data_IF_750525739026
#
_entry.id   IF_750525739026
#
_cell.length_a   1.000
_cell.length_b   1.000
_cell.length_c   1.000
_cell.angle_alpha   90.00
_cell.angle_beta   90.00
_cell.angle_gamma   90.00
#
_symmetry.space_group_name_H-M   'P 1'
#
loop_
_entity.id
_entity.type
_entity.pdbx_description
1 polymer ?
#
# COMPACT_ATOMS: atom_id res chain seq x y z
N UNK A 1 -13.16 30.79 61.31
CA UNK A 1 -12.34 30.39 61.94
C UNK A 1 -11.42 29.38 60.43
N UNK A 2 -10.18 29.55 60.91
CA UNK A 2 -9.49 30.05 59.38
C UNK A 2 -8.97 29.20 58.97
N UNK A 3 -8.09 29.20 57.61
CA UNK A 3 -7.01 28.39 57.47
C UNK A 3 -6.94 27.44 56.33
N UNK A 4 -5.89 27.07 55.27
CA UNK A 4 -5.25 28.12 54.65
C UNK A 4 -4.95 27.67 53.44
N UNK A 5 -4.26 28.63 52.51
CA UNK A 5 -3.46 28.50 51.62
C UNK A 5 -2.22 27.88 51.63
N UNK A 6 -2.22 26.66 50.25
CA UNK A 6 -0.57 25.92 50.40
C UNK A 6 -0.04 26.40 48.99
N UNK A 7 0.47 27.53 49.11
CA UNK A 7 1.59 28.40 47.64
C UNK A 7 2.64 26.93 47.05
N UNK A 8 2.50 25.92 46.33
CA UNK A 8 3.82 25.13 45.67
C UNK A 8 3.92 26.27 44.77
N UNK A 9 5.27 26.73 45.27
CA UNK A 9 6.80 27.32 43.99
C UNK A 9 7.33 26.79 43.61
N UNK A 10 7.19 26.91 42.31
CA UNK A 10 8.25 26.31 41.25
C UNK A 10 9.53 27.02 41.36
N UNK A 11 10.47 25.77 41.66
CA UNK A 11 12.10 26.02 41.46
C UNK A 11 12.29 26.09 40.64
N UNK A 12 13.27 27.47 40.02
CA UNK A 12 13.64 27.54 38.53
C UNK A 12 15.08 26.97 38.97
N UNK A 13 15.58 26.08 37.94
CA UNK A 13 17.06 25.50 38.26
C UNK A 13 17.89 26.35 37.40
N UNK A 14 18.96 27.64 37.70
CA UNK A 14 19.73 28.00 36.97
C UNK A 14 21.06 27.35 36.81
N UNK A 15 21.18 26.74 35.49
CA UNK A 15 22.37 26.17 35.19
C UNK A 15 23.65 27.10 34.88
N UNK A 16 24.62 27.46 35.88
CA UNK A 16 25.40 27.83 35.36
C UNK A 16 26.37 27.53 34.59
N UNK A 17 26.97 28.00 33.52
CA UNK A 17 27.93 27.53 32.47
C UNK A 17 28.92 28.23 33.22
N UNK A 18 30.01 27.61 33.31
CA UNK A 18 32.00 27.51 33.90
C UNK A 18 32.28 28.19 32.56
N UNK A 19 32.95 29.37 32.31
CA UNK A 19 33.62 29.37 31.44
C UNK A 19 35.37 28.73 31.15
N UNK A 20 35.93 28.31 29.99
CA UNK A 20 36.77 27.71 29.55
C UNK A 20 37.45 28.37 28.60
N UNK A 21 38.68 29.13 29.40
CA UNK A 21 39.10 30.34 28.02
C UNK A 21 40.52 28.94 28.14
N UNK A 22 40.33 28.17 26.81
CA UNK A 22 41.37 27.73 25.76
C UNK A 22 41.80 28.03 25.14
N UNK A 23 43.30 28.49 24.87
CA UNK A 23 43.72 29.19 23.69
C UNK A 23 43.23 27.98 22.21
N UNK A 24 43.02 28.55 21.63
CA UNK A 24 43.27 27.75 20.26
C UNK A 24 44.08 27.19 19.82
N UNK A 25 44.78 26.33 19.15
CA UNK A 25 46.14 25.64 18.61
C UNK A 25 45.50 25.78 17.20
N UNK A 26 46.12 26.89 16.57
CA UNK A 26 46.81 27.47 14.47
C UNK A 26 46.83 25.71 14.37
N UNK A 27 45.59 25.73 13.55
CA UNK A 27 45.30 24.24 12.47
C UNK A 27 46.20 24.59 11.44
N UNK A 28 46.77 23.75 11.41
CA UNK A 28 47.79 23.46 10.26
C UNK A 28 46.79 23.07 8.55
N UNK A 29 46.81 23.63 7.43
CA UNK A 29 46.08 23.06 6.72
C UNK A 29 46.13 21.42 6.42
N UNK A 30 45.19 20.63 6.19
CA UNK A 30 44.95 19.44 6.10
C UNK A 30 45.72 19.47 4.67
N UNK A 31 46.32 17.97 4.21
CA UNK A 31 46.38 17.72 3.03
C UNK A 31 45.09 17.77 2.23
N UNK A 32 45.33 18.44 0.90
CA UNK A 32 44.65 18.12 -0.14
C UNK A 32 43.53 16.48 0.00
N UNK A 33 42.68 16.52 -0.35
CA UNK A 33 42.09 14.55 -0.29
C UNK A 33 42.55 14.21 -1.79
N UNK A 34 43.50 13.24 -1.97
CA UNK A 34 43.80 12.54 -3.14
C UNK A 34 42.74 12.12 -3.78
N UNK A 35 42.65 12.33 -4.81
CA UNK A 35 41.30 11.84 -5.82
C UNK A 35 41.28 10.73 -6.25
N UNK A 36 42.11 9.71 -5.81
CA UNK A 36 42.49 8.49 -6.17
C UNK A 36 41.91 7.65 -5.11
N UNK A 37 41.12 6.60 -5.08
CA UNK A 37 40.41 5.66 -4.48
C UNK A 37 39.48 5.98 -3.59
N UNK A 38 37.68 6.05 -4.25
CA UNK A 38 36.83 5.57 -3.27
C UNK A 38 35.75 5.20 -4.37
N UNK A 39 36.01 4.28 -5.77
CA UNK A 39 34.76 3.66 -6.58
C UNK A 39 34.55 2.64 -6.26
N UNK A 40 34.99 1.77 -5.09
CA UNK A 40 35.16 0.36 -4.94
C UNK A 40 34.07 -0.20 -3.85
N UNK A 41 33.42 0.96 -3.14
CA UNK A 41 32.84 0.72 -1.78
C UNK A 41 31.28 1.16 -1.74
N UNK A 42 30.55 0.76 -2.87
CA UNK A 42 28.80 1.36 -3.19
C UNK A 42 28.51 -0.11 -2.75
N UNK A 43 28.01 -0.57 -1.87
CA UNK A 43 27.37 -2.27 -1.88
C UNK A 43 26.59 -2.19 -2.85
N UNK A 44 25.97 -1.43 -3.56
CA UNK A 44 25.21 -1.55 -4.86
C UNK A 44 25.70 -1.09 -6.19
N UNK A 45 27.09 -1.17 -6.35
CA UNK A 45 27.63 -0.80 -7.55
C UNK A 45 27.39 -1.94 -8.58
N UNK A 46 27.55 -3.00 -7.84
CA UNK A 46 27.04 -4.53 -9.07
C UNK A 46 25.86 -4.81 -8.87
N UNK A 47 25.13 -3.68 -8.65
CA UNK A 47 23.65 -3.98 -8.87
C UNK A 47 23.38 -3.69 -10.27
N UNK A 48 23.65 -2.68 -10.93
CA UNK A 48 23.75 -2.31 -12.02
C UNK A 48 23.79 -2.79 -13.41
N UNK A 49 24.93 -3.84 -13.02
CA UNK A 49 25.11 -4.80 -14.12
C UNK A 49 23.92 -5.75 -14.16
N UNK A 50 22.95 -5.80 -13.47
CA UNK A 50 21.86 -6.36 -14.07
C UNK A 50 20.73 -5.89 -14.27
N UNK A 51 20.92 -4.81 -14.78
CA UNK A 51 19.70 -3.92 -15.11
C UNK A 51 20.22 -3.97 -17.09
N UNK A 52 19.00 -4.67 -17.23
CA UNK A 52 18.98 -4.87 -19.12
C UNK A 52 18.73 -3.20 -19.48
N UNK A 53 19.72 -3.17 -20.31
CA UNK A 53 19.30 -1.27 -20.73
C UNK A 53 17.69 -1.33 -21.45
N UNK A 54 17.03 -0.48 -20.61
CA UNK A 54 15.72 -0.31 -21.04
C UNK A 54 14.44 -0.74 -19.99
N UNK A 55 15.05 -1.42 -18.77
CA UNK A 55 13.93 -2.06 -17.94
C UNK A 55 13.83 -0.87 -16.59
N UNK A 56 12.42 -0.39 -16.45
CA UNK A 56 11.63 0.52 -16.26
C UNK A 56 12.28 -0.18 -14.90
N UNK A 57 12.91 0.71 -13.62
CA UNK A 57 13.12 0.14 -11.92
C UNK A 57 11.90 -0.28 -11.40
N UNK A 58 11.89 -1.49 -10.88
CA UNK A 58 11.07 -2.03 -10.22
C UNK A 58 10.21 -2.79 -10.99
N UNK A 59 10.41 -3.02 -12.32
CA UNK A 59 9.49 -4.47 -12.67
C UNK A 59 10.31 -5.63 -12.90
N UNK A 60 10.01 -6.55 -13.04
CA UNK A 60 10.25 -7.71 -13.18
C UNK A 60 10.02 -8.39 -14.49
N UNK A 61 10.88 -9.08 -15.08
CA UNK A 61 10.15 -9.81 -16.08
C UNK A 61 9.29 -11.13 -15.99
N UNK A 62 8.80 -11.61 -16.81
CA UNK A 62 7.46 -12.70 -16.56
C UNK A 62 8.68 -13.60 -16.10
N UNK A 63 9.84 -14.13 -16.49
CA UNK A 63 10.71 -15.20 -16.27
C UNK A 63 11.19 -14.73 -14.91
N UNK A 64 11.93 -13.50 -14.22
CA UNK A 64 12.02 -13.55 -13.33
C UNK A 64 11.00 -13.15 -11.97
N UNK A 65 9.40 -12.81 -12.67
CA UNK A 65 8.16 -12.33 -11.75
C UNK A 65 7.83 -14.30 -11.27
N UNK A 66 8.07 -15.23 -12.56
CA UNK A 66 7.97 -16.50 -11.75
C UNK A 66 8.86 -17.36 -10.78
N UNK A 67 10.64 -17.01 -10.95
CA UNK A 67 11.26 -17.26 -10.39
C UNK A 67 10.64 -16.50 -9.09
N UNK A 68 10.50 -15.41 -8.94
CA UNK A 68 10.14 -14.43 -7.11
C UNK A 68 9.30 -15.24 -6.73
N UNK A 69 7.32 -15.95 -7.58
CA UNK A 69 6.74 -16.16 -6.82
C UNK A 69 7.17 -17.88 -6.66
N UNK A 70 8.13 -18.63 -6.60
CA UNK A 70 8.23 -20.03 -6.69
C UNK A 70 9.28 -19.58 -5.12
N UNK A 71 9.75 -18.71 -4.80
CA UNK A 71 10.57 -18.43 -3.83
C UNK A 71 9.89 -17.46 -2.52
N UNK A 72 9.28 -16.53 -2.77
CA UNK A 72 9.00 -14.90 -1.83
C UNK A 72 7.42 -15.17 -1.77
N UNK A 73 7.54 -14.98 -0.89
CA UNK A 73 5.48 -14.18 -0.95
C UNK A 73 6.04 -12.57 -1.28
N UNK A 74 4.74 -12.76 -2.28
CA UNK A 74 4.73 -11.27 -3.51
C UNK A 74 3.46 -10.33 -2.59
N UNK A 75 4.22 -8.84 -2.23
CA UNK A 75 3.55 -8.29 -1.73
C UNK A 75 2.37 -7.51 -2.66
N UNK A 76 1.43 -7.54 -2.04
CA UNK A 76 0.48 -6.62 -3.08
C UNK A 76 -0.24 -5.86 -2.26
N UNK A 77 -1.44 -4.88 -2.86
CA UNK A 77 -2.15 -3.93 -2.73
C UNK A 77 -3.63 -4.39 -3.45
N UNK A 78 -4.45 -4.46 -2.30
CA UNK A 78 -5.65 -4.73 -2.60
C UNK A 78 -6.46 -3.39 -2.17
N UNK A 79 -7.44 -2.61 -2.97
CA UNK A 79 -8.28 -1.87 -2.99
C UNK A 79 -10.08 -1.60 -3.29
N UNK A 80 -10.43 -1.70 -2.19
CA UNK A 80 -12.25 -1.68 -2.56
C UNK A 80 -12.53 -0.50 -2.76
N UNK A 81 -13.25 -0.02 -3.83
CA UNK A 81 -13.68 1.26 -4.37
C UNK A 81 -15.01 1.85 -3.44
N UNK A 82 -15.17 2.61 -2.89
CA UNK A 82 -16.16 2.80 -2.31
C UNK A 82 -16.90 4.52 -2.56
N UNK A 83 -17.94 4.65 -2.60
CA UNK A 83 -18.90 5.66 -2.83
C UNK A 83 -19.35 6.29 -1.35
N UNK A 84 -19.34 7.26 -0.71
CA UNK A 84 -20.00 7.87 0.45
C UNK A 84 -20.52 9.00 0.23
N UNK A 85 -21.73 9.23 1.19
CA UNK A 85 -22.84 10.13 1.32
C UNK A 85 -22.12 11.57 2.16
N UNK A 86 -22.78 12.40 2.20
CA UNK A 86 -22.25 13.69 2.94
C UNK A 86 -21.76 13.60 4.52
N UNK A 87 -22.10 12.38 5.11
CA UNK A 87 -21.85 12.01 6.41
C UNK A 87 -20.74 11.19 6.07
N UNK A 88 -19.84 10.64 5.39
CA UNK A 88 -18.93 9.60 4.96
C UNK A 88 -19.65 8.06 5.23
N UNK A 89 -20.81 8.02 5.24
CA UNK A 89 -21.51 6.53 5.23
C UNK A 89 -21.30 6.22 3.84
N UNK A 90 -20.73 4.78 4.04
CA UNK A 90 -20.70 3.71 2.73
C UNK A 90 -21.91 3.70 1.89
N UNK A 91 -22.12 4.64 0.70
CA UNK A 91 -23.18 3.83 -0.22
C UNK A 91 -23.43 3.00 -1.20
N UNK A 92 -22.26 2.96 -1.42
CA UNK A 92 -21.77 1.81 -2.75
C UNK A 92 -20.38 1.40 -2.60
N UNK A 93 -20.44 0.35 -3.18
CA UNK A 93 -18.88 -0.51 -3.77
C UNK A 93 -18.97 -0.53 -5.18
N UNK A 94 -17.91 -0.22 -5.56
CA UNK A 94 -16.89 -0.93 -7.06
C UNK A 94 -16.47 -2.01 -7.08
N UNK A 95 -16.91 -3.06 -8.28
CA UNK A 95 -17.08 -4.51 -7.95
C UNK A 95 -16.22 -4.02 -9.39
N UNK A 96 -15.19 -4.65 -10.08
CA UNK A 96 -14.87 -4.46 -11.61
C UNK A 96 -15.49 -5.83 -12.25
N UNK A 97 -15.31 -6.03 -13.02
CA UNK A 97 -15.49 -7.36 -13.71
C UNK A 97 -14.09 -7.16 -14.86
N UNK A 98 -13.32 -8.00 -15.08
CA UNK A 98 -12.13 -8.44 -15.55
C UNK A 98 -12.30 -9.72 -16.20
N UNK A 99 -11.38 -9.29 -17.50
CA UNK A 99 -11.10 -10.72 -18.94
C UNK A 99 -10.21 -11.39 -17.95
N UNK A 100 -10.13 -12.39 -17.46
CA UNK A 100 -8.74 -13.13 -17.08
C UNK A 100 -7.68 -13.98 -18.75
N UNK A 101 -6.38 -14.01 -18.63
CA UNK A 101 -5.88 -14.63 -19.63
C UNK A 101 -6.40 -15.23 -20.99
N UNK A 102 -7.42 -16.29 -19.89
CA UNK A 102 -8.15 -17.19 -20.53
C UNK A 102 -9.12 -17.44 -21.36
N UNK A 103 -9.46 -15.79 -21.31
CA UNK A 103 -11.17 -14.70 -21.68
C UNK A 103 -11.84 -15.29 -21.02
N UNK A 104 -12.09 -15.64 -19.49
CA UNK A 104 -12.88 -16.04 -18.89
C UNK A 104 -13.53 -14.27 -17.86
N UNK A 105 -14.44 -14.42 -17.92
CA UNK A 105 -15.08 -13.19 -17.38
C UNK A 105 -15.08 -13.32 -15.65
N UNK A 106 -14.26 -12.56 -15.18
CA UNK A 106 -14.74 -12.75 -13.32
C UNK A 106 -14.72 -11.39 -12.88
N UNK A 107 -15.66 -11.59 -12.01
CA UNK A 107 -15.97 -10.21 -10.76
C UNK A 107 -14.39 -10.15 -9.88
N UNK A 108 -13.96 -8.95 -9.63
CA UNK A 108 -12.63 -8.64 -8.65
C UNK A 108 -13.38 -7.25 -7.87
N UNK A 109 -11.47 -6.85 -7.30
CA UNK A 109 -11.65 -5.62 -6.85
C UNK A 109 -10.63 -5.17 -7.54
N UNK A 110 -10.44 -4.00 -7.40
CA UNK A 110 -8.82 -3.28 -7.55
C UNK A 110 -7.83 -4.28 -6.91
N UNK A 111 -6.73 -4.53 -7.36
CA UNK A 111 -5.79 -5.64 -7.21
C UNK A 111 -4.03 -5.54 -7.99
N UNK A 112 -3.17 -5.18 -7.24
CA UNK A 112 -1.96 -5.06 -7.78
C UNK A 112 -0.50 -5.61 -7.09
N UNK A 113 0.40 -6.18 -7.50
CA UNK A 113 1.82 -5.65 -6.90
C UNK A 113 2.33 -4.58 -6.64
N UNK A 114 2.91 -4.30 -5.38
CA UNK A 114 3.79 -3.03 -5.10
C UNK A 114 5.34 -3.63 -5.26
N UNK A 115 5.82 -2.89 -6.85
CA UNK A 115 6.85 -2.41 -7.08
C UNK A 115 7.87 -2.49 -5.99
N UNK A 116 9.37 -2.61 -6.60
CA UNK A 116 10.58 -2.63 -5.59
C UNK A 116 10.86 -0.86 -5.53
N UNK A 117 10.90 -0.61 -4.25
CA UNK A 117 11.43 1.05 -4.46
C UNK A 117 9.61 1.98 -4.91
N UNK A 118 8.75 1.48 -4.51
CA UNK A 118 7.04 1.93 -4.84
C UNK A 118 7.07 2.16 -2.94
N UNK A 119 6.03 3.04 -2.62
CA UNK A 119 5.40 2.81 -1.51
C UNK A 119 4.15 2.53 -1.58
N UNK A 120 3.72 1.79 -0.90
CA UNK A 120 1.90 1.21 -0.31
C UNK A 120 0.97 1.90 -1.24
N UNK A 121 1.16 3.38 -0.87
CA UNK A 121 0.47 4.42 -1.13
C UNK A 121 0.13 4.52 -3.05
N UNK A 122 1.68 4.64 -2.91
CA UNK A 122 2.05 4.94 -4.98
C UNK A 122 1.52 4.13 -5.58
N UNK A 123 1.95 2.54 -4.92
CA UNK A 123 1.48 1.54 -6.03
C UNK A 123 -0.52 1.21 -5.32
N UNK A 124 -1.43 1.73 -5.05
CA UNK A 124 -2.50 1.91 -4.50
C UNK A 124 -3.23 3.18 -5.95
N UNK A 125 -2.21 4.32 -5.91
CA UNK A 125 -2.70 4.89 -6.60
C UNK A 125 -2.62 4.52 -8.21
N UNK A 126 -1.62 3.94 -8.28
CA UNK A 126 -1.39 3.76 -9.79
C UNK A 126 -2.61 2.43 -9.99
N UNK A 127 -2.46 1.24 -9.51
CA UNK A 127 -3.83 0.39 -9.60
C UNK A 127 -5.11 1.05 -9.87
N UNK A 128 -5.33 1.81 -8.88
CA UNK A 128 -7.03 2.77 -9.00
C UNK A 128 -6.59 3.42 -10.04
N UNK A 129 -6.08 4.27 -10.75
CA UNK A 129 -5.86 4.65 -11.63
C UNK A 129 -5.99 4.04 -12.98
N UNK A 130 -5.17 2.74 -12.93
CA UNK A 130 -5.26 1.61 -13.94
C UNK A 130 -6.39 1.23 -14.34
N UNK A 131 -7.33 0.78 -13.12
CA UNK A 131 -8.56 0.00 -13.16
C UNK A 131 -9.85 0.79 -12.76
N UNK A 132 -9.48 2.06 -12.84
CA UNK A 132 -11.12 2.60 -12.36
C UNK A 132 -10.63 3.80 -13.60
N UNK A 133 -9.84 4.45 -14.38
CA UNK A 133 -9.42 5.22 -14.85
C UNK A 133 -8.62 6.93 -14.20
N UNK A 134 -8.74 7.72 -15.11
CA UNK A 134 -7.73 9.24 -14.83
C UNK A 134 -8.62 10.34 -14.20
N UNK A 135 -9.86 10.36 -14.67
CA UNK A 135 -10.63 10.62 -14.09
C UNK A 135 -12.03 9.88 -12.47
N UNK A 136 -11.49 9.22 -12.34
CA UNK A 136 -11.51 8.64 -10.76
C UNK A 136 -10.55 9.41 -10.04
N UNK A 137 -10.83 9.81 -8.82
CA UNK A 137 -10.02 10.51 -8.07
C UNK A 137 -10.33 9.87 -6.60
N UNK A 138 -9.48 8.78 -6.30
CA UNK A 138 -8.97 8.38 -4.91
C UNK A 138 -8.72 9.16 -4.00
N UNK A 139 -9.29 9.34 -2.64
CA UNK A 139 -9.43 9.73 -1.55
C UNK A 139 -8.42 9.09 -0.61
N UNK A 140 -7.02 9.33 -0.78
CA UNK A 140 -5.76 8.45 -0.06
C UNK A 140 -5.20 9.51 0.87
N UNK A 141 -5.15 8.62 2.34
CA UNK A 141 -4.31 10.11 2.98
C UNK A 141 -2.58 9.56 2.57
N UNK A 142 -1.74 10.22 3.26
CA UNK A 142 -0.14 10.31 3.02
C UNK A 142 -0.09 9.04 3.22
N UNK A 143 -0.46 7.99 4.66
CA UNK A 143 -0.26 6.80 5.30
C UNK A 143 -1.31 6.28 5.24
N UNK A 144 -1.76 5.23 4.26
CA UNK A 144 -2.66 4.72 4.16
C UNK A 144 -2.81 3.61 5.24
N UNK A 145 -3.72 3.18 6.09
CA UNK A 145 -3.55 2.06 7.04
C UNK A 145 -4.43 0.96 6.93
N UNK A 146 -4.01 -0.50 6.39
CA UNK A 146 -4.96 -1.52 5.59
C UNK A 146 -6.02 -1.84 6.74
N UNK A 147 -6.92 -2.16 6.43
CA UNK A 147 -7.97 -2.86 7.01
C UNK A 147 -7.92 -4.34 7.63
N UNK A 148 -7.30 -4.68 6.63
CA UNK A 148 -6.87 -6.47 6.73
C UNK A 148 -5.57 -6.52 5.59
N UNK A 149 -4.58 -7.62 6.33
CA UNK A 149 -4.02 -8.67 5.52
C UNK A 149 -4.66 -9.71 4.99
N UNK A 150 -4.54 -9.88 4.05
CA UNK A 150 -4.92 -11.59 3.16
C UNK A 150 -4.11 -11.93 2.86
N UNK A 151 -3.88 -13.12 2.80
CA UNK A 151 -2.87 -14.51 2.84
C UNK A 151 -3.25 -14.96 1.68
N UNK A 152 -2.80 -15.30 0.11
CA UNK A 152 -2.97 -16.11 -0.74
C UNK A 152 -1.82 -17.13 -1.05
N UNK A 153 -2.59 -18.14 -0.89
CA UNK A 153 -1.99 -19.23 -1.16
C UNK A 153 -2.34 -20.26 -2.35
N UNK A 154 -1.00 -20.89 -2.88
CA UNK A 154 -1.36 -21.70 -3.60
C UNK A 154 -2.11 -23.38 -3.38
N UNK A 155 -2.41 -23.42 -2.55
CA UNK A 155 -2.70 -24.64 -1.69
C UNK A 155 -4.36 -23.99 -1.21
N UNK A 156 -5.05 -25.23 -1.62
CA UNK A 156 -6.56 -24.62 -1.23
C UNK A 156 -6.89 -25.35 0.59
N UNK A 157 -7.71 -24.34 1.14
CA UNK A 157 -7.84 -24.91 2.48
C UNK A 157 -6.83 -24.51 3.47
N UNK A 158 -5.70 -23.79 2.77
CA UNK A 158 -4.32 -23.00 4.04
C UNK A 158 -5.15 -21.88 4.52
N UNK A 159 -6.05 -20.78 3.84
CA UNK A 159 -6.55 -20.06 4.11
C UNK A 159 -7.71 -19.58 3.76
N UNK A 160 -8.65 -18.80 3.91
CA UNK A 160 -9.83 -18.32 3.42
C UNK A 160 -9.56 -17.14 2.18
N UNK A 161 -8.48 -17.39 1.53
CA UNK A 161 -7.33 -16.46 0.60
C UNK A 161 -7.08 -17.60 -0.69
N UNK A 162 -7.16 -17.49 -1.66
CA UNK A 162 -6.35 -18.72 -2.91
C UNK A 162 -6.22 -18.12 -4.23
N UNK A 163 -4.75 -17.87 -4.20
CA UNK A 163 -4.57 -17.97 -5.75
C UNK A 163 -3.31 -19.24 -6.10
N UNK A 164 -3.79 -19.83 -6.86
CA UNK A 164 -3.14 -21.21 -7.19
C UNK A 164 -1.92 -20.95 -8.28
N UNK A 165 -1.39 -19.08 -8.94
CA UNK A 165 -0.19 -18.68 -9.50
C UNK A 165 1.03 -18.41 -8.27
N UNK A 166 0.50 -18.35 -6.37
CA UNK A 166 1.91 -17.78 -5.87
C UNK A 166 1.13 -18.08 -4.63
N UNK A 167 2.09 -17.66 -3.41
CA UNK A 167 1.60 -17.14 -2.32
C UNK A 167 1.74 -15.69 -2.40
N UNK A 168 0.50 -14.69 -2.18
CA UNK A 168 0.71 -13.50 -2.03
C UNK A 168 0.30 -12.97 -0.52
N UNK A 169 1.22 -11.98 -0.11
CA UNK A 169 0.66 -11.37 1.10
C UNK A 169 -0.21 -9.54 0.20
N UNK A 170 -1.29 -9.72 1.13
CA UNK A 170 -2.02 -8.51 0.50
C UNK A 170 -2.81 -7.68 1.36
N UNK A 171 -2.52 -6.10 1.51
CA UNK A 171 -2.72 -5.69 2.28
C UNK A 171 -4.04 -4.74 1.46
N UNK A 172 -4.68 -4.75 2.20
CA UNK A 172 -6.58 -4.08 1.77
C UNK A 172 -7.00 -2.93 2.52
N UNK A 173 -7.33 -2.14 1.90
CA UNK A 173 -7.95 -1.13 1.69
C UNK A 173 -9.24 -0.53 1.34
N UNK A 174 -10.39 0.14 2.03
CA UNK A 174 -11.04 0.70 1.39
C UNK A 174 -10.87 2.01 1.53
N UNK A 175 -11.40 2.11 -0.17
CA UNK A 175 -11.06 3.55 -0.58
C UNK A 175 -11.92 4.43 -1.04
N UNK A 176 -12.59 5.53 -0.34
CA UNK A 176 -13.81 6.61 -1.23
C UNK A 176 -13.33 7.19 -2.19
N UNK A 177 -14.09 6.76 -3.66
CA UNK A 177 -13.46 7.05 -4.55
C UNK A 177 -14.60 8.35 -4.80
N UNK A 178 -14.31 9.54 -5.46
CA UNK A 178 -15.52 10.32 -6.73
C UNK A 178 -14.67 10.36 -7.91
N UNK A 179 -15.16 11.13 -8.58
CA UNK A 179 -15.46 11.70 -9.98
C UNK A 179 -16.52 10.30 -11.09
N UNK A 180 -15.73 10.34 -11.71
CA UNK A 180 -16.37 9.20 -13.32
C UNK A 180 -15.24 8.16 -13.26
N UNK A 181 -15.39 6.91 -13.03
CA UNK A 181 -14.66 5.54 -13.17
C UNK A 181 -15.47 5.07 -14.87
N UNK A 182 -14.20 5.05 -15.18
CA UNK A 182 -13.86 4.87 -16.71
C UNK A 182 -13.20 3.51 -16.52
N UNK A 183 -13.25 1.90 -16.97
CA UNK A 183 -12.21 1.15 -16.55
C UNK A 183 -11.35 1.33 -18.21
N UNK A 184 -9.82 1.01 -17.88
CA UNK A 184 -9.15 0.82 -18.74
C UNK A 184 -8.16 -0.72 -18.61
N UNK A 185 -7.27 -0.74 -19.55
CA UNK A 185 -6.86 -2.20 -19.59
C UNK A 185 -7.73 -3.39 -19.73
N UNK A 186 -7.34 -4.68 -19.06
CA UNK A 186 -7.79 -5.77 -18.40
C UNK A 186 -9.51 -5.57 -17.84
N UNK A 187 -10.06 -4.35 -17.08
CA UNK A 187 -11.17 -4.12 -16.75
C UNK A 187 -12.17 -3.68 -17.87
N UNK A 188 -12.81 -4.60 -17.52
CA UNK A 188 -13.78 -3.69 -18.88
C UNK A 188 -15.44 -3.13 -18.05
N UNK A 189 -15.71 -3.24 -16.94
CA UNK A 189 -16.74 -2.53 -16.11
C UNK A 189 -16.69 -2.65 -14.98
N UNK A 190 -16.75 -1.29 -13.95
CA UNK A 190 -17.04 -1.15 -12.96
C UNK A 190 -18.23 -1.30 -12.51
N UNK A 191 -19.21 -1.73 -12.04
CA UNK A 191 -20.34 -1.79 -11.29
C UNK A 191 -20.21 -1.61 -9.77
N UNK A 192 -21.34 -0.46 -9.49
CA UNK A 192 -21.66 0.26 -8.33
C UNK A 192 -22.80 -0.73 -7.99
N UNK A 193 -22.64 -1.06 -6.68
CA UNK A 193 -23.41 -2.07 -5.68
C UNK A 193 -23.55 -1.48 -4.22
N UNK A 194 -25.09 -1.77 -3.85
CA UNK A 194 -25.19 -1.24 -2.71
C UNK A 194 -24.08 -2.36 -1.44
N UNK A 195 -24.15 -1.75 -0.18
CA UNK A 195 -23.50 -3.00 0.65
C UNK A 195 -24.27 -3.98 0.39
N UNK A 196 -25.52 -4.09 0.76
CA UNK A 196 -26.13 -5.61 0.56
C UNK A 196 -26.27 -6.14 -0.31
N UNK A 197 -26.10 -5.85 -1.99
CA UNK A 197 -25.95 -6.73 -2.72
C UNK A 197 -25.01 -6.99 -2.80
N UNK A 198 -23.36 -5.95 -2.34
CA UNK A 198 -22.01 -6.39 -2.29
C UNK A 198 -21.71 -7.98 -1.43
N UNK A 199 -22.48 -7.71 -0.31
CA UNK A 199 -22.47 -8.98 0.60
C UNK A 199 -23.28 -10.32 0.60
N UNK A 200 -23.83 -10.51 -0.61
CA UNK A 200 -24.39 -11.28 -1.16
C UNK A 200 -23.82 -12.75 -1.45
N UNK A 201 -24.32 -13.92 -1.08
CA UNK A 201 -23.68 -15.03 -1.48
C UNK A 201 -23.51 -15.47 -3.13
N UNK A 202 -24.09 -14.92 -3.62
CA UNK A 202 -24.09 -14.40 -5.19
C UNK A 202 -22.69 -14.31 -6.23
N UNK A 203 -22.66 -12.66 -5.24
CA UNK A 203 -21.54 -12.08 -5.85
C UNK A 203 -20.60 -12.74 -5.29
N UNK A 204 -20.05 -13.42 -3.74
CA UNK A 204 -19.06 -13.94 -3.43
C UNK A 204 -18.48 -15.10 -4.33
N UNK A 205 -20.01 -16.09 -5.17
CA UNK A 205 -19.14 -17.14 -5.89
C UNK A 205 -18.90 -16.75 -6.77
N UNK A 206 -18.83 -15.29 -7.52
CA UNK A 206 -18.18 -14.81 -8.28
C UNK A 206 -17.05 -14.91 -8.51
N UNK A 207 -17.06 -13.82 -7.59
CA UNK A 207 -15.18 -13.96 -7.13
C UNK A 207 -14.61 -14.87 -6.93
N UNK A 208 -12.94 -14.56 -7.71
CA UNK A 208 -12.10 -15.27 -7.73
C UNK A 208 -11.42 -15.20 -6.26
N UNK A 209 -10.60 -16.37 -5.60
CA UNK A 209 -9.44 -16.33 -4.89
C UNK A 209 -9.88 -15.94 -3.46
N UNK A 210 -11.50 -15.54 -2.92
CA UNK A 210 -12.02 -15.41 -2.01
C UNK A 210 -12.26 -14.11 -1.46
N UNK A 211 -12.33 -13.27 -2.49
CA UNK A 211 -12.55 -11.70 -2.12
C UNK A 211 -13.86 -11.06 -1.85
N UNK A 212 -14.88 -12.03 -2.03
CA UNK A 212 -16.20 -12.05 -1.61
C UNK A 212 -16.34 -11.84 0.01
N UNK A 213 -15.44 -12.55 0.73
CA UNK A 213 -15.07 -12.23 2.03
C UNK A 213 -14.08 -11.15 2.17
N UNK A 214 -13.49 -10.62 1.39
CA UNK A 214 -12.62 -9.55 1.84
C UNK A 214 -13.74 -8.45 1.83
N UNK A 215 -14.35 -8.85 1.14
CA UNK A 215 -15.54 -6.75 1.01
C UNK A 215 -16.58 -7.25 2.56
N UNK A 216 -16.78 -8.64 2.65
CA UNK A 216 -17.46 -8.31 3.97
C UNK A 216 -16.44 -8.28 5.01
N UNK A 217 -15.37 -8.52 5.39
CA UNK A 217 -14.56 -7.90 5.96
C UNK A 217 -14.86 -5.83 6.44
N UNK A 218 -14.13 -5.59 4.51
CA UNK A 218 -14.05 -3.89 4.36
C UNK A 218 -15.76 -3.72 5.30
N UNK A 219 -16.65 -4.32 4.40
CA UNK A 219 -17.87 -3.70 5.17
C UNK A 219 -18.39 -3.71 6.99
N UNK A 220 -17.67 -4.90 6.89
CA UNK A 220 -17.36 -4.98 8.66
C UNK A 220 -16.44 -3.80 9.62
N UNK A 221 -15.24 -3.25 8.55
CA UNK A 221 -14.53 -2.63 9.10
C UNK A 221 -15.20 -1.23 9.28
N UNK A 222 -16.02 -0.42 8.50
CA UNK A 222 -16.95 0.51 7.87
C UNK A 222 -18.39 0.68 8.78
N UNK A 223 -18.31 -0.16 9.26
CA UNK A 223 -19.83 -0.16 10.31
C UNK A 223 -20.96 -0.54 9.28
N UNK A 224 -20.82 -0.81 7.89
CA UNK A 224 -21.96 -1.07 7.16
C UNK A 224 -22.40 -2.72 6.89
N UNK A 225 -21.99 -3.84 7.51
CA UNK A 225 -21.89 -5.00 7.42
C UNK A 225 -23.53 -4.96 8.48
N UNK A 226 -24.21 -5.42 7.45
CA UNK A 226 -25.95 -6.11 8.37
C UNK A 226 -26.49 -7.90 8.36
#
# INVERSE_FOLDING_TARGET
MPGGADTTRATAAIVRTSGYTGVMPVRTPDPEPNDRDDESNDPLAGLDEFRAPGSNPGWLSEVELMEARRHLPILYVEAIPVRTDGTGTVTEIGILLRATPIGEITRTIVSGRVRYGETVRDALFRHLENDLGPMAFPLLPPQPVPFTVAEYFPMPGVSAFHDDRQHAVSLAFVVPVTGTCEPRQDALEVTWMTPEEAQSESLSAEMEGGRGTLIRLALASVGALR
#
